data_IF_038776655160
#
_entry.id   IF_038776655160
#
_cell.length_a   1.000
_cell.length_b   1.000
_cell.length_c   1.000
_cell.angle_alpha   90.00
_cell.angle_beta   90.00
_cell.angle_gamma   90.00
#
_symmetry.space_group_name_H-M   'P 1'
#
loop_
_entity.id
_entity.type
_entity.pdbx_description
1 polymer ?
2 non-polymer ?
3 non-polymer ?
4 non-polymer ?
5 water ?
#
# COMPACT_ATOMS: atom_id res chain seq x y z
N UNK A 2 -9.33 -16.50 10.37
CA UNK A 2 -8.85 -16.34 11.75
C UNK A 2 -9.21 -14.97 12.34
N UNK A 3 -8.58 -13.89 11.84
CA UNK A 3 -8.93 -12.54 12.27
C UNK A 3 -9.35 -11.73 11.04
N UNK A 4 -10.58 -11.21 10.98
CA UNK A 4 -10.89 -10.29 9.88
C UNK A 4 -10.72 -8.85 10.35
N UNK A 5 -9.88 -8.13 9.63
CA UNK A 5 -9.66 -6.73 9.91
C UNK A 5 -10.95 -5.99 9.69
N UNK A 6 -11.20 -4.95 10.50
CA UNK A 6 -12.29 -4.04 10.21
C UNK A 6 -12.02 -3.23 8.96
N UNK A 7 -13.01 -2.45 8.54
CA UNK A 7 -12.82 -1.57 7.39
C UNK A 7 -12.82 -0.04 7.67
N UNK A 8 -12.21 0.72 6.77
CA UNK A 8 -12.47 2.17 6.66
C UNK A 8 -13.51 2.35 5.50
N UNK A 9 -14.52 3.18 5.70
CA UNK A 9 -15.43 3.51 4.60
C UNK A 9 -14.80 4.65 3.80
N UNK A 10 -14.58 4.45 2.50
CA UNK A 10 -13.93 5.48 1.66
C UNK A 10 -14.89 6.60 1.25
N UNK A 11 -14.34 7.69 0.73
CA UNK A 11 -15.17 8.81 0.31
C UNK A 11 -16.15 8.50 -0.83
N UNK A 12 -16.01 7.35 -1.49
CA UNK A 12 -16.93 6.95 -2.55
C UNK A 12 -17.92 5.86 -2.06
N UNK A 13 -17.87 5.56 -0.76
CA UNK A 13 -18.75 4.58 -0.16
C UNK A 13 -18.21 3.18 -0.06
N UNK A 14 -17.15 2.88 -0.83
CA UNK A 14 -16.60 1.54 -0.77
C UNK A 14 -15.90 1.30 0.55
N UNK A 15 -15.99 0.08 1.05
CA UNK A 15 -15.30 -0.26 2.28
C UNK A 15 -14.03 -1.03 1.96
N UNK A 16 -13.00 -0.71 2.72
CA UNK A 16 -11.69 -1.28 2.48
C UNK A 16 -11.16 -1.87 3.79
N UNK A 17 -10.71 -3.13 3.74
CA UNK A 17 -10.13 -3.70 4.96
C UNK A 17 -8.87 -2.96 5.33
N UNK A 18 -8.65 -2.72 6.62
CA UNK A 18 -7.61 -1.82 7.05
C UNK A 18 -6.22 -2.45 7.28
N UNK A 19 -6.08 -3.74 6.97
CA UNK A 19 -4.76 -4.36 6.82
C UNK A 19 -4.69 -4.98 5.44
N UNK A 20 -3.61 -4.71 4.71
CA UNK A 20 -3.36 -5.31 3.40
C UNK A 20 -2.09 -6.13 3.42
N UNK A 21 -2.13 -7.27 2.75
CA UNK A 21 -0.91 -8.02 2.52
C UNK A 21 -0.05 -7.35 1.45
N UNK A 22 1.19 -7.04 1.77
CA UNK A 22 2.10 -6.54 0.76
C UNK A 22 2.70 -7.63 -0.09
N UNK A 23 2.80 -7.37 -1.39
CA UNK A 23 3.38 -8.32 -2.33
C UNK A 23 4.51 -7.72 -3.13
N UNK A 24 5.05 -6.59 -2.70
CA UNK A 24 6.28 -6.10 -3.28
C UNK A 24 7.42 -7.00 -2.87
N UNK A 25 8.48 -7.01 -3.69
CA UNK A 25 9.56 -7.96 -3.52
C UNK A 25 10.87 -7.31 -3.06
N UNK A 26 10.81 -6.06 -2.62
CA UNK A 26 12.02 -5.38 -2.17
C UNK A 26 12.78 -6.11 -1.06
N UNK A 27 12.09 -6.86 -0.22
CA UNK A 27 12.76 -7.55 0.88
C UNK A 27 13.05 -9.01 0.56
N UNK A 28 12.71 -9.46 -0.65
CA UNK A 28 12.85 -10.88 -0.95
C UNK A 28 14.33 -11.26 -0.95
N UNK A 29 14.64 -12.38 -0.31
CA UNK A 29 16.03 -12.82 -0.19
C UNK A 29 16.40 -13.62 -1.44
N UNK A 30 17.67 -13.98 -1.59
CA UNK A 30 18.08 -14.75 -2.76
C UNK A 30 17.39 -16.11 -2.80
N UNK A 31 17.09 -16.63 -1.62
CA UNK A 31 16.47 -17.93 -1.44
C UNK A 31 14.93 -17.88 -1.61
N UNK A 32 14.40 -16.72 -1.97
CA UNK A 32 12.95 -16.54 -2.07
C UNK A 32 12.49 -16.49 -3.55
N UNK A 33 11.82 -17.55 -4.00
CA UNK A 33 11.33 -17.59 -5.38
C UNK A 33 9.96 -16.96 -5.43
N UNK A 34 9.56 -16.50 -6.60
CA UNK A 34 8.36 -15.69 -6.72
C UNK A 34 7.09 -16.49 -6.38
N UNK A 35 7.12 -17.81 -6.48
CA UNK A 35 5.95 -18.61 -6.13
C UNK A 35 5.56 -18.40 -4.67
N UNK A 36 6.50 -17.96 -3.84
CA UNK A 36 6.15 -17.70 -2.44
C UNK A 36 5.08 -16.61 -2.31
N UNK A 37 4.93 -15.77 -3.31
CA UNK A 37 3.89 -14.75 -3.28
C UNK A 37 2.52 -15.40 -3.44
N UNK A 38 2.38 -16.38 -4.33
CA UNK A 38 1.14 -17.11 -4.47
C UNK A 38 0.79 -17.76 -3.13
N UNK A 39 1.76 -18.42 -2.53
CA UNK A 39 1.51 -19.08 -1.25
C UNK A 39 1.16 -18.07 -0.16
N UNK A 40 1.85 -16.93 -0.14
CA UNK A 40 1.58 -15.91 0.88
C UNK A 40 0.16 -15.36 0.76
N UNK A 41 -0.27 -15.10 -0.48
CA UNK A 41 -1.64 -14.63 -0.71
C UNK A 41 -2.65 -15.63 -0.19
N UNK A 42 -2.43 -16.90 -0.52
CA UNK A 42 -3.31 -17.95 -0.02
C UNK A 42 -3.34 -18.01 1.51
N UNK A 43 -2.16 -18.04 2.13
CA UNK A 43 -2.08 -18.09 3.57
C UNK A 43 -2.75 -16.87 4.23
N UNK A 44 -2.56 -15.70 3.63
CA UNK A 44 -3.15 -14.47 4.17
C UNK A 44 -4.66 -14.58 4.16
N UNK A 45 -5.23 -14.97 3.04
CA UNK A 45 -6.68 -15.13 2.98
C UNK A 45 -7.17 -16.17 3.99
N UNK A 46 -6.43 -17.26 4.10
CA UNK A 46 -6.77 -18.31 5.04
C UNK A 46 -6.77 -17.76 6.48
N UNK A 47 -5.83 -16.87 6.77
CA UNK A 47 -5.69 -16.25 8.10
C UNK A 47 -6.64 -15.10 8.34
N UNK A 48 -7.49 -14.80 7.36
CA UNK A 48 -8.48 -13.73 7.52
C UNK A 48 -8.26 -12.43 6.76
N UNK A 49 -7.15 -12.31 6.06
CA UNK A 49 -6.96 -11.12 5.23
C UNK A 49 -7.99 -11.12 4.11
N UNK A 50 -8.44 -9.91 3.77
CA UNK A 50 -9.35 -9.71 2.67
C UNK A 50 -8.84 -8.58 1.79
N UNK A 51 -7.62 -8.12 1.96
CA UNK A 51 -7.08 -7.03 1.16
C UNK A 51 -5.65 -7.39 0.78
N UNK A 52 -5.37 -7.38 -0.54
CA UNK A 52 -4.04 -7.68 -1.08
C UNK A 52 -3.57 -6.45 -1.85
N UNK A 53 -2.34 -6.01 -1.61
CA UNK A 53 -1.71 -4.88 -2.33
C UNK A 53 -0.66 -5.43 -3.28
N UNK A 54 -0.78 -5.12 -4.57
CA UNK A 54 0.19 -5.50 -5.57
C UNK A 54 0.40 -4.35 -6.54
N UNK A 55 1.11 -4.63 -7.64
CA UNK A 55 1.45 -3.58 -8.61
C UNK A 55 1.95 -4.23 -9.88
N UNK A 56 1.67 -3.59 -11.02
CA UNK A 56 2.22 -4.07 -12.28
C UNK A 56 3.74 -4.22 -12.20
N UNK A 57 4.40 -3.23 -11.62
CA UNK A 57 5.86 -3.20 -11.63
C UNK A 57 6.48 -4.33 -10.77
N UNK A 58 5.71 -4.94 -9.86
CA UNK A 58 6.24 -6.03 -9.06
C UNK A 58 6.42 -7.30 -9.85
N UNK A 59 5.79 -7.37 -11.01
CA UNK A 59 5.88 -8.52 -11.91
C UNK A 59 5.41 -9.79 -11.22
N UNK A 60 4.50 -9.65 -10.27
CA UNK A 60 3.96 -10.82 -9.56
C UNK A 60 2.44 -10.83 -9.51
N UNK A 61 1.78 -10.05 -10.35
CA UNK A 61 0.32 -10.12 -10.42
C UNK A 61 -0.16 -11.52 -10.76
N UNK A 62 0.62 -12.23 -11.58
CA UNK A 62 0.23 -13.59 -11.92
C UNK A 62 0.17 -14.47 -10.67
N UNK A 63 1.17 -14.36 -9.80
CA UNK A 63 1.22 -15.13 -8.56
C UNK A 63 0.07 -14.72 -7.63
N UNK A 64 -0.18 -13.42 -7.51
CA UNK A 64 -1.31 -12.95 -6.73
C UNK A 64 -2.60 -13.54 -7.26
N UNK A 65 -2.77 -13.54 -8.57
CA UNK A 65 -3.93 -14.12 -9.18
C UNK A 65 -4.06 -15.61 -8.94
N UNK A 66 -2.94 -16.32 -8.96
CA UNK A 66 -2.92 -17.76 -8.65
C UNK A 66 -3.40 -18.00 -7.22
N UNK A 67 -2.91 -17.22 -6.27
CA UNK A 67 -3.28 -17.36 -4.88
C UNK A 67 -4.74 -17.06 -4.64
N UNK A 68 -5.24 -16.00 -5.26
CA UNK A 68 -6.65 -15.63 -5.18
C UNK A 68 -7.51 -16.75 -5.75
N UNK A 69 -7.11 -17.25 -6.93
CA UNK A 69 -7.86 -18.30 -7.62
C UNK A 69 -7.96 -19.54 -6.75
N UNK A 70 -6.87 -19.90 -6.10
CA UNK A 70 -6.84 -21.08 -5.21
C UNK A 70 -7.71 -20.86 -3.98
N UNK A 71 -7.68 -19.66 -3.40
CA UNK A 71 -8.50 -19.37 -2.25
C UNK A 71 -9.99 -19.45 -2.59
N UNK A 72 -10.37 -18.93 -3.75
CA UNK A 72 -11.74 -18.98 -4.20
C UNK A 72 -12.16 -20.43 -4.50
N UNK A 73 -11.31 -21.16 -5.21
CA UNK A 73 -11.64 -22.54 -5.59
C UNK A 73 -11.74 -23.47 -4.40
N UNK A 74 -10.99 -23.17 -3.34
CA UNK A 74 -11.00 -24.01 -2.15
C UNK A 74 -12.07 -23.56 -1.17
N UNK A 75 -12.82 -22.51 -1.50
CA UNK A 75 -13.91 -22.05 -0.68
C UNK A 75 -13.57 -21.16 0.50
N UNK A 76 -12.36 -20.58 0.52
CA UNK A 76 -12.01 -19.69 1.61
C UNK A 76 -12.78 -18.38 1.56
N UNK A 77 -13.06 -17.91 0.35
CA UNK A 77 -13.67 -16.61 0.11
C UNK A 77 -14.35 -16.63 -1.24
N UNK A 78 -15.25 -15.67 -1.45
CA UNK A 78 -15.72 -15.38 -2.79
C UNK A 78 -15.03 -14.12 -3.31
N UNK A 79 -15.08 -13.89 -4.62
CA UNK A 79 -14.48 -12.70 -5.17
C UNK A 79 -14.97 -11.41 -4.52
N UNK A 80 -16.26 -11.30 -4.26
CA UNK A 80 -16.79 -10.06 -3.73
C UNK A 80 -16.36 -9.78 -2.28
N UNK A 81 -15.89 -10.81 -1.58
CA UNK A 81 -15.35 -10.66 -0.25
C UNK A 81 -13.91 -10.15 -0.23
N UNK A 82 -13.22 -10.18 -1.38
CA UNK A 82 -11.84 -9.73 -1.47
C UNK A 82 -11.76 -8.31 -1.97
N UNK A 83 -10.75 -7.59 -1.49
CA UNK A 83 -10.41 -6.25 -1.93
C UNK A 83 -9.00 -6.32 -2.51
N UNK A 84 -8.86 -6.16 -3.82
CA UNK A 84 -7.58 -6.24 -4.48
C UNK A 84 -7.20 -4.85 -4.95
N UNK A 85 -5.98 -4.46 -4.63
CA UNK A 85 -5.38 -3.19 -4.99
C UNK A 85 -4.21 -3.44 -5.92
N UNK A 86 -4.16 -2.75 -7.07
CA UNK A 86 -2.97 -2.76 -7.91
C UNK A 86 -2.71 -1.33 -8.41
N UNK A 87 -1.63 -1.19 -9.18
CA UNK A 87 -1.06 0.13 -9.46
C UNK A 87 -0.59 0.24 -10.90
N UNK A 88 -0.84 1.44 -11.45
CA UNK A 88 -0.46 1.86 -12.79
C UNK A 88 0.99 2.30 -12.76
N UNK A 89 1.84 1.70 -13.60
CA UNK A 89 3.24 2.05 -13.61
C UNK A 89 3.53 3.36 -14.37
N UNK A 90 4.73 3.89 -14.15
CA UNK A 90 5.13 5.23 -14.57
C UNK A 90 5.19 5.42 -16.09
N UNK A 91 5.29 4.32 -16.84
CA UNK A 91 5.36 4.42 -18.32
C UNK A 91 4.00 4.34 -18.98
N UNK A 92 2.93 4.40 -18.19
CA UNK A 92 1.57 4.30 -18.69
C UNK A 92 0.73 5.49 -18.28
N UNK A 93 1.33 6.69 -18.27
CA UNK A 93 0.65 7.86 -17.76
C UNK A 93 -0.21 8.63 -18.77
N UNK A 94 -0.04 8.40 -20.07
CA UNK A 94 -0.92 9.12 -20.99
C UNK A 94 -2.34 8.68 -20.76
N UNK A 95 -3.30 9.58 -20.97
CA UNK A 95 -4.70 9.27 -20.67
C UNK A 95 -5.12 7.91 -21.25
N UNK A 96 -4.84 7.73 -22.53
CA UNK A 96 -5.29 6.56 -23.28
C UNK A 96 -4.61 5.27 -22.91
N UNK A 97 -3.54 5.34 -22.11
CA UNK A 97 -2.83 4.15 -21.67
C UNK A 97 -3.39 3.54 -20.41
N UNK A 98 -4.18 4.31 -19.66
CA UNK A 98 -4.58 3.89 -18.32
C UNK A 98 -5.51 2.67 -18.37
N UNK A 99 -6.58 2.74 -19.14
CA UNK A 99 -7.51 1.63 -19.20
C UNK A 99 -6.82 0.35 -19.74
N UNK A 100 -6.07 0.44 -20.85
CA UNK A 100 -5.38 -0.77 -21.31
C UNK A 100 -4.39 -1.33 -20.27
N UNK A 101 -3.70 -0.46 -19.54
CA UNK A 101 -2.76 -0.96 -18.53
C UNK A 101 -3.53 -1.72 -17.44
N UNK A 102 -4.68 -1.19 -17.07
CA UNK A 102 -5.53 -1.87 -16.06
C UNK A 102 -6.03 -3.21 -16.60
N UNK A 103 -6.45 -3.23 -17.87
CA UNK A 103 -6.93 -4.48 -18.45
C UNK A 103 -5.81 -5.52 -18.47
N UNK A 104 -4.58 -5.09 -18.70
CA UNK A 104 -3.45 -6.00 -18.67
C UNK A 104 -3.24 -6.54 -17.24
N UNK A 105 -3.28 -5.67 -16.24
CA UNK A 105 -3.21 -6.13 -14.85
C UNK A 105 -4.31 -7.13 -14.52
N UNK A 106 -5.54 -6.81 -14.91
CA UNK A 106 -6.65 -7.68 -14.65
C UNK A 106 -6.49 -9.05 -15.31
N UNK A 107 -5.97 -9.08 -16.53
CA UNK A 107 -5.70 -10.36 -17.19
C UNK A 107 -4.68 -11.19 -16.38
N UNK A 108 -3.59 -10.56 -15.94
CA UNK A 108 -2.61 -11.27 -15.14
C UNK A 108 -3.19 -11.77 -13.83
N UNK A 109 -4.04 -10.96 -13.21
CA UNK A 109 -4.66 -11.30 -11.92
C UNK A 109 -5.79 -12.30 -12.05
N UNK A 110 -6.26 -12.53 -13.26
CA UNK A 110 -7.43 -13.38 -13.46
C UNK A 110 -8.73 -12.79 -12.92
N UNK A 111 -8.85 -11.46 -12.93
CA UNK A 111 -9.99 -10.74 -12.37
C UNK A 111 -10.74 -9.95 -13.43
N UNK A 112 -12.01 -9.65 -13.19
CA UNK A 112 -12.83 -8.83 -14.08
C UNK A 112 -12.84 -7.35 -13.68
N UNK A 113 -12.46 -7.06 -12.45
CA UNK A 113 -12.41 -5.69 -11.95
C UNK A 113 -11.40 -5.67 -10.80
N UNK A 114 -10.89 -4.47 -10.53
CA UNK A 114 -10.01 -4.23 -9.39
C UNK A 114 -10.78 -3.39 -8.38
N UNK A 115 -10.55 -3.61 -7.10
CA UNK A 115 -11.24 -2.83 -6.08
C UNK A 115 -10.63 -1.44 -5.95
N UNK A 116 -9.30 -1.34 -6.09
CA UNK A 116 -8.61 -0.05 -5.98
C UNK A 116 -7.48 -0.05 -7.00
N UNK A 117 -7.50 0.95 -7.87
CA UNK A 117 -6.39 1.22 -8.79
C UNK A 117 -5.72 2.51 -8.39
N UNK A 118 -4.39 2.46 -8.27
CA UNK A 118 -3.59 3.61 -7.86
C UNK A 118 -2.62 4.03 -8.93
N UNK A 119 -2.43 5.35 -9.06
CA UNK A 119 -1.29 5.84 -9.81
C UNK A 119 -0.06 5.60 -8.92
N UNK A 120 0.91 4.83 -9.38
CA UNK A 120 1.99 4.36 -8.50
C UNK A 120 2.91 5.50 -8.04
N UNK A 121 3.24 6.40 -8.97
CA UNK A 121 3.97 7.64 -8.67
C UNK A 121 3.42 8.77 -9.53
N UNK A 122 3.68 10.02 -9.12
CA UNK A 122 3.22 11.15 -9.94
C UNK A 122 4.15 11.42 -11.13
N UNK A 123 5.29 10.75 -11.17
CA UNK A 123 6.27 10.87 -12.24
C UNK A 123 5.85 10.02 -13.42
N UNK A 124 6.11 10.55 -14.62
CA UNK A 124 5.88 9.81 -15.87
C UNK A 124 7.25 9.54 -16.49
N UNK A 125 7.43 8.33 -17.00
CA UNK A 125 8.67 7.96 -17.68
C UNK A 125 8.34 7.28 -19.00
N UNK A 126 9.34 7.22 -19.85
CA UNK A 126 9.29 6.36 -21.01
C UNK A 126 9.66 4.95 -20.56
N UNK A 127 9.42 3.96 -21.40
CA UNK A 127 9.58 2.59 -20.92
C UNK A 127 11.02 2.27 -20.48
N UNK A 128 11.98 3.08 -20.92
CA UNK A 128 13.37 2.91 -20.50
C UNK A 128 13.75 3.71 -19.26
N UNK A 129 12.74 4.22 -18.56
CA UNK A 129 12.95 4.97 -17.31
C UNK A 129 13.48 6.38 -17.57
N UNK A 130 13.59 6.74 -18.84
CA UNK A 130 13.89 8.13 -19.17
C UNK A 130 12.68 9.03 -18.85
N UNK A 131 12.96 10.26 -18.44
CA UNK A 131 11.90 11.13 -17.93
C UNK A 131 10.90 11.53 -19.00
N UNK A 132 9.65 11.65 -18.62
CA UNK A 132 8.63 12.24 -19.47
C UNK A 132 7.96 13.33 -18.62
N UNK A 133 7.06 14.11 -19.23
CA UNK A 133 6.48 15.28 -18.55
C UNK A 133 4.95 15.34 -18.57
N UNK A 134 4.32 14.20 -18.79
CA UNK A 134 2.87 14.10 -18.74
C UNK A 134 2.34 14.54 -17.37
N UNK A 135 1.39 15.45 -17.36
CA UNK A 135 0.76 15.90 -16.13
C UNK A 135 -0.04 14.75 -15.53
N UNK A 136 0.14 14.53 -14.23
CA UNK A 136 -0.63 13.48 -13.54
C UNK A 136 -2.12 13.81 -13.56
N UNK A 137 -2.50 15.05 -13.84
CA UNK A 137 -3.93 15.35 -14.01
C UNK A 137 -4.50 14.64 -15.23
N UNK A 138 -3.69 14.49 -16.26
CA UNK A 138 -4.12 13.74 -17.42
C UNK A 138 -4.27 12.25 -17.09
N UNK A 139 -3.30 11.71 -16.36
CA UNK A 139 -3.35 10.33 -15.96
C UNK A 139 -4.63 10.09 -15.15
N UNK A 140 -4.94 11.06 -14.28
CA UNK A 140 -6.10 10.95 -13.41
C UNK A 140 -7.38 10.91 -14.24
N UNK A 141 -7.43 11.61 -15.37
CA UNK A 141 -8.57 11.49 -16.28
C UNK A 141 -8.75 10.05 -16.74
N UNK A 142 -7.65 9.38 -17.06
CA UNK A 142 -7.70 7.98 -17.44
C UNK A 142 -8.21 7.12 -16.27
N UNK A 143 -7.79 7.47 -15.04
CA UNK A 143 -8.26 6.78 -13.85
C UNK A 143 -9.78 6.95 -13.70
N UNK A 144 -10.26 8.18 -13.90
CA UNK A 144 -11.70 8.47 -13.83
C UNK A 144 -12.44 7.65 -14.86
N UNK A 145 -11.86 7.50 -16.04
CA UNK A 145 -12.45 6.66 -17.08
C UNK A 145 -12.54 5.18 -16.67
N UNK A 146 -11.45 4.65 -16.09
CA UNK A 146 -11.46 3.26 -15.63
C UNK A 146 -12.55 3.02 -14.59
N UNK A 147 -12.76 3.99 -13.71
CA UNK A 147 -13.82 3.88 -12.71
C UNK A 147 -15.20 3.92 -13.40
N UNK A 148 -15.39 4.83 -14.34
CA UNK A 148 -16.72 4.96 -14.98
C UNK A 148 -17.05 3.72 -15.77
N UNK A 149 -16.04 3.08 -16.38
CA UNK A 149 -16.23 1.82 -17.06
C UNK A 149 -16.49 0.62 -16.17
N UNK A 150 -16.35 0.76 -14.86
CA UNK A 150 -16.56 -0.36 -13.95
C UNK A 150 -15.35 -1.24 -13.75
N UNK A 151 -14.21 -0.89 -14.34
CA UNK A 151 -13.04 -1.76 -14.23
C UNK A 151 -12.31 -1.60 -12.90
N UNK A 152 -12.44 -0.42 -12.32
CA UNK A 152 -11.92 -0.10 -10.99
C UNK A 152 -13.07 0.43 -10.15
N UNK A 153 -13.31 -0.17 -8.99
CA UNK A 153 -14.39 0.31 -8.13
C UNK A 153 -14.04 1.64 -7.51
N UNK A 154 -12.79 1.77 -7.08
CA UNK A 154 -12.25 3.02 -6.51
C UNK A 154 -10.90 3.35 -7.13
N UNK A 155 -10.56 4.62 -7.11
CA UNK A 155 -9.31 5.11 -7.66
C UNK A 155 -8.58 5.98 -6.65
N UNK A 156 -7.26 5.88 -6.64
CA UNK A 156 -6.44 6.71 -5.77
C UNK A 156 -5.03 6.85 -6.31
N UNK A 157 -4.15 7.36 -5.46
CA UNK A 157 -2.79 7.65 -5.87
C UNK A 157 -1.80 7.11 -4.85
N UNK A 158 -0.52 7.17 -5.21
CA UNK A 158 0.54 6.74 -4.31
C UNK A 158 1.73 7.67 -4.53
N UNK A 159 2.46 7.93 -3.46
CA UNK A 159 3.66 8.76 -3.54
C UNK A 159 3.36 10.18 -4.03
N UNK A 160 2.18 10.69 -3.68
CA UNK A 160 1.87 12.09 -3.95
C UNK A 160 2.15 12.94 -2.71
N UNK A 161 2.80 14.09 -2.88
CA UNK A 161 3.04 14.98 -1.77
C UNK A 161 1.88 15.94 -1.56
N UNK A 162 2.01 16.80 -0.56
CA UNK A 162 0.86 17.62 -0.19
C UNK A 162 0.43 18.57 -1.29
N UNK A 163 1.39 19.19 -1.95
CA UNK A 163 1.09 20.10 -3.05
C UNK A 163 0.40 19.39 -4.19
N UNK A 164 0.85 18.17 -4.48
CA UNK A 164 0.26 17.38 -5.55
C UNK A 164 -1.15 16.93 -5.19
N UNK A 165 -1.36 16.55 -3.95
CA UNK A 165 -2.70 16.19 -3.48
C UNK A 165 -3.64 17.39 -3.62
N UNK A 166 -3.21 18.56 -3.15
CA UNK A 166 -4.05 19.76 -3.25
C UNK A 166 -4.39 20.06 -4.73
N UNK A 167 -3.39 19.99 -5.61
CA UNK A 167 -3.63 20.31 -7.01
C UNK A 167 -4.57 19.31 -7.63
N UNK A 168 -4.38 18.04 -7.30
CA UNK A 168 -5.22 17.00 -7.82
C UNK A 168 -6.65 17.20 -7.37
N UNK A 169 -6.87 17.50 -6.09
CA UNK A 169 -8.20 17.73 -5.54
C UNK A 169 -8.87 18.95 -6.20
N UNK A 170 -8.12 20.02 -6.39
CA UNK A 170 -8.70 21.24 -6.94
C UNK A 170 -9.02 21.15 -8.43
N UNK A 171 -8.46 20.17 -9.13
CA UNK A 171 -8.53 20.14 -10.58
C UNK A 171 -9.09 18.87 -11.12
N UNK A 172 -9.82 18.12 -10.31
CA UNK A 172 -10.49 16.91 -10.77
C UNK A 172 -11.90 16.84 -10.18
N UNK A 173 -12.75 16.01 -10.75
CA UNK A 173 -14.13 15.93 -10.25
C UNK A 173 -14.28 14.88 -9.19
N UNK A 174 -13.38 13.93 -9.16
CA UNK A 174 -13.37 13.01 -8.04
C UNK A 174 -11.99 12.92 -7.41
N UNK A 175 -11.89 13.15 -6.11
CA UNK A 175 -10.59 13.08 -5.46
C UNK A 175 -10.26 11.62 -5.15
N UNK A 176 -8.98 11.35 -4.99
CA UNK A 176 -8.56 9.99 -4.69
C UNK A 176 -9.20 9.51 -3.40
N UNK A 177 -9.53 8.22 -3.33
CA UNK A 177 -9.98 7.63 -2.05
C UNK A 177 -8.82 7.45 -1.07
N UNK A 178 -7.61 7.31 -1.62
CA UNK A 178 -6.42 6.91 -0.89
C UNK A 178 -5.20 7.56 -1.49
N UNK A 179 -4.24 7.89 -0.61
CA UNK A 179 -2.86 8.17 -0.97
C UNK A 179 -2.02 7.13 -0.25
N UNK A 180 -1.31 6.29 -1.01
CA UNK A 180 -0.47 5.26 -0.44
C UNK A 180 0.96 5.78 -0.36
N UNK A 181 1.47 5.93 0.87
CA UNK A 181 2.76 6.57 1.11
C UNK A 181 3.52 5.79 2.18
N UNK A 182 4.81 6.07 2.30
CA UNK A 182 5.64 5.41 3.30
C UNK A 182 5.39 5.95 4.69
N UNK A 183 4.98 5.08 5.62
CA UNK A 183 4.82 5.50 7.01
C UNK A 183 5.35 4.42 7.93
N UNK A 184 6.28 4.84 8.79
CA UNK A 184 6.93 3.94 9.74
C UNK A 184 7.66 4.84 10.75
N UNK A 185 8.33 4.26 11.78
CA UNK A 185 8.77 5.15 12.86
C UNK A 185 9.83 6.15 12.49
N UNK A 186 10.62 5.83 11.48
CA UNK A 186 11.68 6.75 11.05
C UNK A 186 11.28 7.65 9.88
N UNK A 187 10.04 7.50 9.40
CA UNK A 187 9.51 8.32 8.30
C UNK A 187 8.01 8.46 8.54
N UNK A 188 7.64 9.32 9.47
CA UNK A 188 6.31 9.30 10.03
C UNK A 188 5.28 10.12 9.21
N UNK A 189 5.77 11.00 8.35
CA UNK A 189 4.93 11.81 7.45
C UNK A 189 3.73 12.43 8.15
N UNK A 190 3.94 13.06 9.30
CA UNK A 190 2.81 13.55 10.06
C UNK A 190 2.02 14.65 9.33
N UNK A 191 2.69 15.66 8.79
CA UNK A 191 1.91 16.69 8.10
C UNK A 191 1.18 16.17 6.87
N UNK A 192 1.79 15.29 6.08
CA UNK A 192 1.11 14.81 4.88
C UNK A 192 -0.07 13.94 5.25
N UNK A 193 0.08 13.09 6.24
CA UNK A 193 -1.05 12.28 6.70
C UNK A 193 -2.20 13.18 7.16
N UNK A 194 -1.89 14.17 7.96
CA UNK A 194 -2.92 15.10 8.44
C UNK A 194 -3.60 15.82 7.27
N UNK A 195 -2.81 16.25 6.29
CA UNK A 195 -3.36 16.93 5.13
C UNK A 195 -4.34 16.03 4.39
N UNK A 196 -3.92 14.81 4.10
CA UNK A 196 -4.80 13.89 3.39
C UNK A 196 -6.07 13.63 4.18
N UNK A 197 -5.93 13.33 5.46
CA UNK A 197 -7.09 13.02 6.27
C UNK A 197 -8.04 14.19 6.34
N UNK A 198 -7.50 15.40 6.42
CA UNK A 198 -8.37 16.58 6.45
C UNK A 198 -9.22 16.70 5.20
N UNK A 199 -8.74 16.17 4.07
CA UNK A 199 -9.45 16.22 2.79
C UNK A 199 -10.32 14.96 2.53
N UNK A 200 -10.44 14.09 3.52
CA UNK A 200 -11.18 12.85 3.36
C UNK A 200 -10.50 11.80 2.51
N UNK A 201 -9.18 11.90 2.41
CA UNK A 201 -8.38 10.94 1.66
C UNK A 201 -7.67 10.04 2.68
N UNK A 202 -8.01 8.76 2.68
CA UNK A 202 -7.39 7.82 3.59
C UNK A 202 -5.96 7.52 3.15
N UNK A 203 -5.14 7.05 4.08
CA UNK A 203 -3.74 6.77 3.82
C UNK A 203 -3.44 5.29 4.02
N UNK A 204 -2.85 4.68 3.00
CA UNK A 204 -2.24 3.36 3.12
C UNK A 204 -0.76 3.59 3.42
N UNK A 205 -0.25 2.88 4.43
CA UNK A 205 1.14 3.00 4.88
C UNK A 205 1.98 1.85 4.40
N UNK A 206 2.84 2.14 3.42
CA UNK A 206 3.78 1.15 2.92
C UNK A 206 5.09 1.13 3.71
N UNK A 207 5.85 0.05 3.50
CA UNK A 207 7.05 -0.27 4.28
C UNK A 207 6.84 0.02 5.76
N UNK A 208 5.77 -0.55 6.32
CA UNK A 208 5.37 -0.22 7.68
C UNK A 208 6.39 -0.64 8.76
N UNK A 209 7.28 -1.60 8.47
CA UNK A 209 8.26 -2.00 9.46
C UNK A 209 9.51 -1.12 9.43
N UNK A 210 9.61 -0.19 8.50
CA UNK A 210 10.72 0.76 8.51
C UNK A 210 12.05 0.03 8.49
N UNK A 211 13.02 0.55 9.24
CA UNK A 211 14.33 -0.07 9.34
C UNK A 211 14.42 -0.98 10.57
N UNK A 212 13.30 -1.32 11.17
CA UNK A 212 13.32 -2.28 12.28
C UNK A 212 13.58 -3.68 11.75
N UNK A 213 13.24 -3.91 10.50
CA UNK A 213 13.58 -5.15 9.78
C UNK A 213 14.74 -4.84 8.84
N UNK A 214 15.45 -5.88 8.40
CA UNK A 214 16.62 -5.68 7.56
C UNK A 214 16.25 -5.09 6.19
N UNK A 215 17.01 -4.11 5.74
CA UNK A 215 16.85 -3.53 4.42
C UNK A 215 18.10 -3.73 3.55
N UNK A 216 18.95 -4.67 3.95
CA UNK A 216 20.16 -4.96 3.18
C UNK A 216 21.14 -3.80 3.19
N UNK A 217 21.14 -3.07 4.30
CA UNK A 217 21.99 -1.89 4.45
C UNK A 217 22.60 -1.93 5.84
N UNK A 218 23.74 -1.26 5.97
CA UNK A 218 24.27 -0.96 7.28
C UNK A 218 23.98 0.51 7.54
N UNK A 219 24.16 0.92 8.78
CA UNK A 219 23.92 2.29 9.17
C UNK A 219 22.46 2.70 9.24
N UNK A 220 21.58 1.74 9.48
CA UNK A 220 20.16 2.07 9.63
C UNK A 220 19.93 2.86 10.91
N UNK A 221 18.99 3.80 10.88
CA UNK A 221 18.63 4.54 12.08
C UNK A 221 17.89 3.67 13.11
N UNK A 222 17.98 4.02 14.39
CA UNK A 222 17.13 3.37 15.38
C UNK A 222 15.66 3.63 15.08
N UNK A 223 14.75 2.83 15.61
CA UNK A 223 14.96 1.71 16.54
C UNK A 223 15.29 0.37 15.90
N UNK A 224 16.12 -0.40 16.60
CA UNK A 224 16.31 -1.83 16.32
C UNK A 224 15.16 -2.64 16.90
N UNK A 225 15.10 -3.91 16.53
CA UNK A 225 14.03 -4.78 17.06
C UNK A 225 14.10 -4.98 18.58
N UNK A 226 15.27 -4.78 19.17
CA UNK A 226 15.42 -4.90 20.63
C UNK A 226 15.41 -3.55 21.32
N UNK A 227 14.94 -2.52 20.62
CA UNK A 227 14.86 -1.19 21.21
C UNK A 227 13.98 -1.23 22.47
N UNK A 228 14.44 -0.61 23.57
CA UNK A 228 13.69 -0.71 24.82
C UNK A 228 12.28 -0.12 24.78
N UNK A 229 12.06 0.92 23.99
CA UNK A 229 10.71 1.47 23.89
C UNK A 229 9.78 0.44 23.23
N UNK A 230 10.23 -0.12 22.12
CA UNK A 230 9.42 -1.12 21.41
C UNK A 230 9.22 -2.39 22.22
N UNK A 231 10.25 -2.87 22.89
CA UNK A 231 10.10 -4.14 23.60
C UNK A 231 9.25 -3.97 24.86
N UNK A 232 9.26 -2.78 25.46
CA UNK A 232 8.41 -2.52 26.60
C UNK A 232 6.95 -2.52 26.17
N UNK A 233 6.67 -1.97 24.99
CA UNK A 233 5.33 -1.97 24.45
C UNK A 233 4.86 -3.38 24.13
N UNK A 234 5.73 -4.15 23.47
CA UNK A 234 5.41 -5.53 23.18
C UNK A 234 5.07 -6.29 24.47
N UNK A 235 5.89 -6.11 25.51
CA UNK A 235 5.63 -6.75 26.77
C UNK A 235 4.36 -6.28 27.43
N UNK A 236 4.10 -4.99 27.38
CA UNK A 236 2.90 -4.43 27.99
C UNK A 236 1.62 -5.08 27.46
N UNK A 237 1.55 -5.25 26.13
CA UNK A 237 0.35 -5.70 25.48
C UNK A 237 0.34 -7.18 25.13
N UNK A 238 1.45 -7.88 25.43
CA UNK A 238 1.59 -9.30 25.08
C UNK A 238 1.50 -9.50 23.58
N UNK A 239 2.22 -8.66 22.86
CA UNK A 239 2.23 -8.65 21.41
C UNK A 239 3.67 -8.65 20.96
N UNK A 240 3.91 -8.90 19.68
CA UNK A 240 5.25 -8.82 19.17
C UNK A 240 5.60 -7.38 18.80
N UNK A 241 6.88 -7.08 18.61
CA UNK A 241 7.31 -5.75 18.19
C UNK A 241 6.68 -5.43 16.83
N UNK A 242 6.59 -6.42 15.93
CA UNK A 242 5.95 -6.19 14.65
C UNK A 242 4.51 -5.74 14.84
N UNK A 243 3.78 -6.39 15.75
CA UNK A 243 2.40 -6.02 15.99
C UNK A 243 2.29 -4.61 16.58
N UNK A 244 3.23 -4.23 17.44
CA UNK A 244 3.24 -2.87 17.95
C UNK A 244 3.41 -1.85 16.82
N UNK A 245 4.34 -2.12 15.92
CA UNK A 245 4.58 -1.21 14.80
C UNK A 245 3.38 -1.06 13.89
N UNK A 246 2.68 -2.17 13.65
CA UNK A 246 1.49 -2.12 12.80
C UNK A 246 0.33 -1.44 13.55
N UNK A 247 0.16 -1.72 14.84
CA UNK A 247 -0.91 -1.10 15.60
C UNK A 247 -0.70 0.41 15.69
N UNK A 248 0.55 0.85 15.81
CA UNK A 248 0.88 2.27 15.80
C UNK A 248 0.25 2.94 14.57
N UNK A 249 0.41 2.29 13.41
CA UNK A 249 -0.14 2.86 12.19
C UNK A 249 -1.67 2.87 12.21
N UNK A 250 -2.26 1.77 12.67
CA UNK A 250 -3.72 1.69 12.83
C UNK A 250 -4.21 2.84 13.73
N UNK A 251 -3.55 3.09 14.86
CA UNK A 251 -3.97 4.15 15.77
C UNK A 251 -3.80 5.55 15.23
N UNK A 252 -3.00 5.69 14.17
CA UNK A 252 -2.91 6.93 13.42
C UNK A 252 -3.96 6.99 12.30
N UNK A 253 -4.84 5.99 12.23
CA UNK A 253 -5.91 5.96 11.23
C UNK A 253 -5.48 5.48 9.87
N UNK A 254 -4.38 4.76 9.79
CA UNK A 254 -3.77 4.34 8.53
C UNK A 254 -4.07 2.87 8.26
N UNK A 255 -3.88 2.48 7.00
CA UNK A 255 -4.05 1.13 6.51
C UNK A 255 -2.66 0.57 6.24
N UNK A 256 -2.06 -0.17 7.19
CA UNK A 256 -0.73 -0.69 6.95
C UNK A 256 -0.72 -1.84 5.94
N UNK A 257 0.40 -1.96 5.24
CA UNK A 257 0.59 -2.97 4.22
C UNK A 257 1.76 -3.89 4.56
N UNK A 258 1.63 -4.68 5.63
CA UNK A 258 2.76 -5.56 5.99
C UNK A 258 3.00 -6.63 4.93
N UNK A 259 4.24 -6.72 4.44
CA UNK A 259 4.65 -7.80 3.56
C UNK A 259 5.22 -8.96 4.41
N UNK A 260 4.73 -10.16 4.13
CA UNK A 260 5.37 -11.36 4.65
C UNK A 260 5.12 -12.47 3.70
N UNK A 261 6.08 -13.40 3.66
CA UNK A 261 5.87 -14.66 2.99
C UNK A 261 5.97 -15.84 3.99
N UNK A 262 5.89 -15.54 5.27
CA UNK A 262 5.98 -16.55 6.34
C UNK A 262 4.60 -16.76 6.95
N UNK A 263 4.16 -18.01 7.04
CA UNK A 263 2.80 -18.31 7.44
C UNK A 263 2.45 -17.72 8.80
N UNK A 264 3.37 -17.90 9.75
CA UNK A 264 3.14 -17.43 11.09
C UNK A 264 3.13 -15.90 11.19
N UNK A 265 4.09 -15.24 10.54
CA UNK A 265 4.13 -13.77 10.61
C UNK A 265 2.95 -13.15 9.87
N UNK A 266 2.51 -13.78 8.78
CA UNK A 266 1.30 -13.32 8.11
C UNK A 266 0.15 -13.31 9.09
N UNK A 267 -0.02 -14.38 9.85
CA UNK A 267 -1.11 -14.42 10.78
C UNK A 267 -0.96 -13.37 11.90
N UNK A 268 0.27 -13.20 12.39
CA UNK A 268 0.51 -12.21 13.44
C UNK A 268 0.18 -10.80 12.99
N UNK A 269 0.44 -10.52 11.72
CA UNK A 269 0.39 -9.16 11.23
C UNK A 269 -1.04 -8.61 11.06
N UNK A 270 -2.05 -9.46 11.18
CA UNK A 270 -3.44 -8.98 11.16
C UNK A 270 -4.08 -9.04 12.55
N UNK A 271 -3.34 -9.59 13.53
CA UNK A 271 -3.90 -9.74 14.89
C UNK A 271 -3.67 -8.46 15.72
N UNK A 272 -4.36 -7.40 15.34
CA UNK A 272 -4.09 -6.05 15.84
C UNK A 272 -5.28 -5.42 16.53
N UNK A 273 -6.36 -6.18 16.75
CA UNK A 273 -7.64 -5.57 17.10
C UNK A 273 -8.14 -5.96 18.48
N UNK A 274 -7.23 -6.49 19.29
CA UNK A 274 -7.54 -6.79 20.68
C UNK A 274 -6.72 -5.92 21.64
N UNK A 275 -6.11 -4.85 21.13
CA UNK A 275 -5.37 -3.89 21.93
C UNK A 275 -5.25 -2.61 21.16
N UNK A 276 -4.79 -1.56 21.82
CA UNK A 276 -4.49 -0.31 21.16
C UNK A 276 -3.45 0.43 21.93
N UNK A 277 -2.70 1.29 21.26
CA UNK A 277 -1.71 2.12 21.92
C UNK A 277 -2.33 3.38 22.52
N UNK A 278 -1.71 3.91 23.55
CA UNK A 278 -2.19 5.15 24.13
C UNK A 278 -1.66 6.33 23.34
N UNK A 279 -2.22 7.52 23.56
CA UNK A 279 -1.71 8.69 22.86
C UNK A 279 -0.24 8.96 23.19
N UNK A 280 0.18 8.70 24.43
CA UNK A 280 1.56 8.93 24.80
C UNK A 280 2.49 7.93 24.07
N UNK A 281 2.01 6.72 23.84
CA UNK A 281 2.80 5.69 23.15
C UNK A 281 2.94 6.00 21.68
N UNK A 282 1.86 6.45 21.06
CA UNK A 282 1.93 6.91 19.68
C UNK A 282 2.90 8.08 19.58
N UNK A 283 2.82 9.02 20.50
CA UNK A 283 3.75 10.15 20.50
C UNK A 283 5.20 9.68 20.66
N UNK A 284 5.44 8.67 21.50
CA UNK A 284 6.79 8.18 21.70
C UNK A 284 7.33 7.59 20.41
N UNK A 285 6.51 6.82 19.70
CA UNK A 285 6.98 6.24 18.46
C UNK A 285 7.20 7.34 17.41
N UNK A 286 6.34 8.36 17.40
CA UNK A 286 6.53 9.48 16.48
C UNK A 286 7.88 10.13 16.70
N UNK A 287 8.43 10.05 17.90
CA UNK A 287 9.69 10.68 18.19
C UNK A 287 10.89 10.03 17.53
N UNK A 288 10.72 8.81 16.99
CA UNK A 288 11.78 8.18 16.21
C UNK A 288 11.95 8.83 14.81
N UNK A 289 11.04 9.72 14.41
CA UNK A 289 11.08 10.22 13.04
C UNK A 289 12.41 10.83 12.69
N UNK A 290 12.90 10.48 11.49
CA UNK A 290 14.11 11.07 10.91
C UNK A 290 13.84 11.55 9.49
N UNK A 291 12.60 11.42 9.02
CA UNK A 291 12.29 11.66 7.59
C UNK A 291 13.27 10.90 6.71
N UNK A 292 13.55 9.67 7.09
CA UNK A 292 14.51 8.84 6.38
C UNK A 292 13.72 7.73 5.72
N UNK A 293 13.68 7.76 4.40
CA UNK A 293 12.86 6.84 3.63
C UNK A 293 13.54 5.51 3.41
N UNK A 294 12.81 4.44 3.65
CA UNK A 294 13.18 3.11 3.18
C UNK A 294 13.24 3.07 1.66
N UNK A 295 12.26 3.69 1.00
CA UNK A 295 12.17 3.67 -0.46
C UNK A 295 12.77 4.97 -1.01
N UNK A 296 13.96 4.80 -1.57
CA UNK A 296 14.76 5.90 -2.08
C UNK A 296 14.63 5.95 -3.60
N UNK A 297 14.01 6.99 -4.11
CA UNK A 297 13.89 7.16 -5.55
C UNK A 297 14.68 8.38 -6.04
N UNK A 298 15.78 8.69 -5.37
CA UNK A 298 16.47 9.95 -5.60
C UNK A 298 17.14 10.04 -6.97
N UNK A 299 17.32 8.92 -7.67
CA UNK A 299 17.80 9.01 -9.06
C UNK A 299 16.82 9.81 -9.94
N UNK A 300 15.56 9.94 -9.50
CA UNK A 300 14.52 10.62 -10.26
C UNK A 300 14.31 12.08 -9.79
N UNK A 301 15.23 12.60 -8.96
CA UNK A 301 15.04 13.88 -8.31
C UNK A 301 14.79 15.03 -9.27
N UNK A 302 15.38 14.97 -10.48
CA UNK A 302 15.23 16.05 -11.43
C UNK A 302 14.06 15.84 -12.38
N UNK A 303 13.32 14.74 -12.23
CA UNK A 303 12.19 14.47 -13.11
C UNK A 303 11.01 15.36 -12.78
N UNK A 304 10.24 15.75 -13.81
CA UNK A 304 8.98 16.45 -13.55
C UNK A 304 8.13 15.68 -12.55
N UNK A 305 7.59 16.41 -11.59
CA UNK A 305 6.66 15.87 -10.59
C UNK A 305 7.31 14.91 -9.58
N UNK A 306 8.63 14.94 -9.44
CA UNK A 306 9.29 14.20 -8.35
C UNK A 306 8.66 14.63 -7.03
N UNK A 307 8.24 13.66 -6.19
CA UNK A 307 7.40 14.02 -5.03
C UNK A 307 8.20 14.16 -3.73
N UNK A 308 9.46 13.74 -3.68
CA UNK A 308 10.17 13.62 -2.43
C UNK A 308 11.19 14.73 -2.30
#
# INVERSE_FOLDING_TARGET
>A
MAVQAPCIQLNDGNTIPIVALGTGRGTAKESDSIDEVRQAVYWAIEAGYRHIDTAAVYQDEEQVGQGIAEAIANGLVTREELFVTTKLWNDKHARDQVVPALQESLKKLGLDYIDLYLIHFPIATKPDDSPDNIDYLETWQGMQDARQLGLARSIGVSNFNATQITRLVSNSYIRPVINQIEVNPTNTQEPLVAHCQSLGIAVMAYSPFGFVVSRGQTGAPPPRSDDPTLTALANKYRKSVGQILLRYLIDRGLIPIPKSTNKQRIAQNIDLFDFQLTFEEVAAINQFNKNHRVIDISDWKDYPNYPN
#
